data_IF_723171539005
#
_entry.id   IF_723171539005
#
_cell.length_a   1.000
_cell.length_b   1.000
_cell.length_c   1.000
_cell.angle_alpha   90.00
_cell.angle_beta   90.00
_cell.angle_gamma   90.00
#
_symmetry.space_group_name_H-M   'P 1'
#
loop_
_entity.id
_entity.type
_entity.pdbx_description
1 polymer ?
#
# COMPACT_ATOMS: atom_id res chain seq x y z
N UNK A 1 -15.74 24.50 5.31
CA UNK A 1 -14.93 24.19 4.21
C UNK A 1 -13.89 23.16 5.47
N UNK A 2 -13.15 22.07 4.76
CA UNK A 2 -13.02 22.28 3.22
C UNK A 2 -13.38 20.52 2.50
N UNK A 3 -13.83 20.56 1.46
CA UNK A 3 -13.96 19.36 0.77
C UNK A 3 -12.72 18.72 0.45
N UNK A 4 -12.41 17.94 1.12
CA UNK A 4 -10.59 17.08 1.03
C UNK A 4 -11.24 16.16 -0.28
N UNK A 5 -11.57 16.71 -1.21
CA UNK A 5 -11.36 15.33 -2.36
C UNK A 5 -10.38 14.32 -2.36
N UNK A 6 -10.90 13.46 -2.17
CA UNK A 6 -10.00 12.31 -1.99
C UNK A 6 -9.70 12.07 -3.45
N UNK A 7 -7.78 12.27 -3.06
CA UNK A 7 -6.81 11.95 -4.65
C UNK A 7 -6.65 10.85 -4.45
N UNK A 8 -6.41 10.81 -6.00
CA UNK A 8 -5.91 8.72 -5.89
C UNK A 8 -4.61 9.05 -5.97
N UNK A 9 -4.23 8.60 -4.94
CA UNK A 9 -2.63 8.70 -4.73
C UNK A 9 -1.96 7.03 -5.21
N UNK A 10 -0.89 6.60 -5.74
CA UNK A 10 -0.31 5.92 -6.31
C UNK A 10 0.54 5.24 -5.12
N UNK A 11 0.41 4.06 -4.46
CA UNK A 11 1.58 3.60 -3.32
C UNK A 11 2.46 2.77 -4.59
N UNK A 12 3.56 2.88 -4.54
CA UNK A 12 4.61 1.66 -5.22
C UNK A 12 5.00 1.05 -3.86
N UNK A 13 5.34 -0.30 -3.36
CA UNK A 13 5.92 -1.01 -2.20
C UNK A 13 6.30 -2.18 -3.02
N UNK A 14 7.65 -3.10 -2.62
CA UNK A 14 7.58 -4.49 -2.48
C UNK A 14 7.17 -4.86 -1.39
N UNK A 15 6.43 -6.46 -1.62
CA UNK A 15 6.17 -6.88 -0.50
C UNK A 15 7.05 -7.85 -0.34
N UNK A 16 7.22 -8.45 0.80
CA UNK A 16 8.09 -9.41 1.30
C UNK A 16 7.48 -10.42 2.38
N UNK A 17 6.89 -11.26 1.77
CA UNK A 17 6.35 -12.59 2.05
C UNK A 17 7.78 -13.75 2.91
N UNK A 18 8.36 -13.63 4.19
CA UNK A 18 8.64 -13.92 4.51
C UNK A 18 9.11 -15.93 5.12
N UNK A 19 7.62 -16.07 5.10
CA UNK A 19 7.53 -17.23 4.78
C UNK A 19 8.13 -18.05 3.41
N UNK A 20 7.72 -17.95 2.39
CA UNK A 20 7.34 -18.18 1.17
C UNK A 20 8.91 -17.90 0.45
N UNK A 21 9.79 -16.86 1.13
CA UNK A 21 10.70 -16.20 0.81
C UNK A 21 10.40 -15.72 -0.96
N UNK A 22 9.41 -15.20 -0.78
CA UNK A 22 8.95 -14.58 -2.45
C UNK A 22 9.12 -13.07 -2.09
N UNK A 23 10.00 -12.56 -2.77
CA UNK A 23 9.62 -11.07 -3.03
C UNK A 23 8.57 -10.47 -4.03
N UNK A 24 7.60 -10.06 -3.78
CA UNK A 24 7.18 -9.26 -5.02
C UNK A 24 7.59 -7.90 -4.97
N UNK A 25 8.17 -7.39 -5.96
CA UNK A 25 8.96 -6.75 -6.27
C UNK A 25 7.80 -5.36 -7.11
N UNK A 26 8.50 -4.21 -6.80
CA UNK A 26 7.35 -2.98 -8.08
C UNK A 26 5.77 -3.37 -7.66
N UNK A 27 5.21 -3.76 -6.97
CA UNK A 27 3.65 -3.57 -6.81
C UNK A 27 3.13 -2.33 -6.07
N UNK A 28 1.89 -1.78 -7.24
CA UNK A 28 1.55 -0.80 -6.74
C UNK A 28 0.12 -0.91 -6.55
N UNK A 29 -0.63 -0.26 -5.88
CA UNK A 29 -1.93 -0.10 -5.60
C UNK A 29 -1.95 1.58 -5.57
N UNK A 30 -3.32 2.06 -6.29
CA UNK A 30 -4.08 3.33 -6.33
C UNK A 30 -5.13 3.23 -5.61
N UNK A 31 -4.90 3.87 -4.46
CA UNK A 31 -6.22 4.19 -3.68
C UNK A 31 -6.67 5.78 -3.37
N UNK A 32 -7.91 5.63 -3.05
CA UNK A 32 -8.63 7.12 -2.68
C UNK A 32 -8.46 7.58 -1.56
N UNK A 33 -7.16 8.31 -1.07
CA UNK A 33 -7.02 8.97 -0.18
C UNK A 33 -6.73 10.31 0.23
N UNK A 34 -6.95 10.66 1.51
CA UNK A 34 -7.16 12.36 1.46
C UNK A 34 -5.64 12.93 2.05
N UNK A 35 -5.10 12.00 2.36
CA UNK A 35 -3.20 12.22 2.73
C UNK A 35 -2.51 10.99 2.16
N UNK A 36 -1.55 11.30 2.11
CA UNK A 36 -0.12 9.85 1.63
C UNK A 36 -0.36 8.90 2.98
N UNK A 37 0.01 9.09 4.08
CA UNK A 37 -0.34 8.36 5.28
C UNK A 37 -1.65 7.51 5.09
N UNK A 38 -2.48 8.36 5.06
CA UNK A 38 -3.78 7.21 4.86
C UNK A 38 -3.70 6.04 3.98
N UNK A 39 -3.46 6.77 2.49
CA UNK A 39 -3.16 5.82 1.57
C UNK A 39 -2.41 4.44 2.30
N UNK A 40 -1.10 4.50 2.81
CA UNK A 40 -0.18 3.96 2.89
C UNK A 40 -1.17 2.81 3.98
N UNK A 41 -1.65 3.38 4.82
CA UNK A 41 -2.37 2.04 5.47
C UNK A 41 -4.18 1.85 4.90
N UNK A 42 -4.25 2.21 4.03
CA UNK A 42 -4.90 1.44 2.99
C UNK A 42 -4.93 0.52 2.11
N UNK A 43 -3.17 0.28 1.83
CA UNK A 43 -2.55 -0.25 1.13
C UNK A 43 -2.48 -1.44 1.46
N UNK A 44 -1.79 -1.12 3.42
CA UNK A 44 -1.37 -2.35 4.17
C UNK A 44 -2.36 -2.98 4.67
N UNK A 45 -3.78 -2.37 4.53
CA UNK A 45 -4.65 -3.46 4.96
C UNK A 45 -5.40 -4.17 3.57
N UNK A 46 -5.02 -3.35 2.53
CA UNK A 46 -5.67 -4.06 1.45
C UNK A 46 -4.59 -5.51 1.02
N UNK A 47 -3.83 -5.47 1.17
CA UNK A 47 -2.20 -5.98 1.15
C UNK A 47 -2.39 -7.44 1.97
N UNK A 48 -2.82 -7.08 3.36
CA UNK A 48 -2.91 -8.50 4.66
C UNK A 48 -4.29 -9.02 4.42
N UNK A 49 -5.39 -8.44 3.87
CA UNK A 49 -6.73 -8.94 3.37
C UNK A 49 -6.54 -9.76 1.43
N UNK A 50 -5.74 -9.34 1.29
CA UNK A 50 -5.08 -10.60 -0.29
C UNK A 50 -4.44 -11.59 -0.45
N UNK A 51 -3.37 -11.35 0.57
CA UNK A 51 -2.29 -12.11 1.23
C UNK A 51 -3.49 -13.09 2.01
N UNK A 52 -4.43 -12.60 2.79
CA UNK A 52 -5.27 -13.29 4.04
C UNK A 52 -3.61 -13.69 5.44
N UNK A 53 -2.66 -12.59 5.29
CA UNK A 53 -1.64 -12.87 5.96
C UNK A 53 -1.10 -11.69 6.74
N UNK A 54 -0.97 -11.56 8.02
CA UNK A 54 -0.80 -10.50 8.81
C UNK A 54 0.97 -10.65 8.93
N UNK A 55 1.64 -11.51 8.62
CA UNK A 55 2.96 -11.58 8.45
C UNK A 55 3.86 -10.79 7.01
N UNK A 56 3.00 -10.07 6.38
CA UNK A 56 3.75 -9.08 5.10
C UNK A 56 4.23 -8.17 5.70
N UNK A 57 5.45 -7.72 4.80
CA UNK A 57 5.86 -6.48 5.12
C UNK A 57 6.13 -5.91 4.09
N UNK A 58 5.63 -4.47 3.83
CA UNK A 58 5.71 -3.60 3.27
C UNK A 58 7.06 -2.90 3.36
N UNK A 59 7.94 -2.67 2.11
CA UNK A 59 9.29 -2.43 1.90
C UNK A 59 9.44 -1.47 0.95
N UNK A 60 10.49 -0.39 0.89
CA UNK A 60 10.50 0.61 0.09
C UNK A 60 9.07 0.76 -0.38
N UNK A 61 8.14 1.31 0.16
CA UNK A 61 6.73 2.33 -0.27
C UNK A 61 7.72 3.57 -0.61
N UNK A 62 7.15 4.07 -2.05
CA UNK A 62 6.73 5.31 -2.70
C UNK A 62 5.48 5.76 -3.20
N UNK A 63 4.98 7.02 -2.63
CA UNK A 63 4.22 8.21 -3.00
C UNK A 63 4.08 8.48 -4.51
N UNK A 64 3.99 8.00 -5.35
CA UNK A 64 3.43 9.19 -6.71
C UNK A 64 2.19 9.85 -6.41
N UNK A 65 2.47 10.73 -6.76
CA UNK A 65 1.09 12.05 -6.54
C UNK A 65 1.19 12.70 -8.08
#
# INVERSE_FOLDING_TARGET
>A
MATKKKQLIRVVFDVLDEMKQNLRLDEDLSVSANDPDEAIDCVFAEMQRQLNRSDIRLSRVRICA
#
